data_IF_853456458382
#
_entry.id   IF_853456458382
#
_cell.length_a   1.000
_cell.length_b   1.000
_cell.length_c   1.000
_cell.angle_alpha   90.00
_cell.angle_beta   90.00
_cell.angle_gamma   90.00
#
_symmetry.space_group_name_H-M   'P 1'
#
loop_
_entity.id
_entity.type
_entity.pdbx_description
1 polymer ?
#
# COMPACT_ATOMS: atom_id res chain seq x y z
N UNK A 1 -38.99 -27.82 -65.73
CA UNK A 1 -39.15 -28.01 -64.82
C UNK A 1 -37.92 -27.32 -64.00
N UNK A 2 -37.55 -25.85 -64.25
CA UNK A 2 -36.29 -25.81 -64.05
C UNK A 2 -35.89 -25.45 -62.11
N UNK A 3 -35.29 -26.35 -61.59
CA UNK A 3 -35.30 -26.55 -60.06
C UNK A 3 -34.15 -25.18 -59.73
N UNK A 4 -33.80 -24.14 -59.61
CA UNK A 4 -33.38 -23.23 -59.18
C UNK A 4 -32.81 -23.61 -57.25
N UNK A 5 -32.13 -24.19 -57.36
CA UNK A 5 -31.13 -24.57 -56.28
C UNK A 5 -30.81 -22.85 -55.80
N UNK A 6 -31.28 -22.75 -55.00
CA UNK A 6 -31.13 -21.39 -53.98
C UNK A 6 -29.91 -22.23 -52.67
N UNK A 7 -28.70 -21.79 -53.64
CA UNK A 7 -27.84 -23.03 -52.62
C UNK A 7 -27.47 -21.76 -51.33
N UNK A 8 -27.75 -21.89 -49.97
CA UNK A 8 -28.24 -21.25 -48.95
C UNK A 8 -26.38 -20.83 -48.82
N UNK A 9 -25.95 -19.43 -49.13
CA UNK A 9 -25.00 -18.81 -48.97
C UNK A 9 -24.90 -19.04 -47.56
N UNK A 10 -23.63 -19.52 -46.86
CA UNK A 10 -23.82 -19.74 -45.43
C UNK A 10 -22.39 -18.77 -45.37
N UNK A 11 -23.23 -17.87 -44.42
CA UNK A 11 -22.88 -16.38 -43.85
C UNK A 11 -21.19 -16.83 -42.85
N UNK A 12 -20.30 -16.00 -43.86
CA UNK A 12 -19.20 -16.15 -42.44
C UNK A 12 -19.07 -14.57 -41.40
N UNK A 13 -18.29 -15.20 -40.59
CA UNK A 13 -17.92 -14.15 -39.52
C UNK A 13 -17.00 -13.11 -40.08
N UNK A 14 -17.19 -12.09 -40.23
CA UNK A 14 -16.11 -10.74 -40.92
C UNK A 14 -15.32 -9.73 -39.54
N UNK A 15 -14.22 -8.97 -39.12
CA UNK A 15 -14.26 -7.99 -38.09
C UNK A 15 -13.87 -7.23 -38.59
N UNK A 16 -14.18 -5.78 -38.51
CA UNK A 16 -13.54 -4.55 -38.64
C UNK A 16 -13.14 -3.64 -37.48
N UNK A 17 -11.79 -3.39 -37.50
CA UNK A 17 -10.82 -2.85 -36.35
C UNK A 17 -11.29 -1.54 -36.65
N UNK A 18 -11.74 -1.02 -35.36
CA UNK A 18 -11.95 0.75 -35.59
C UNK A 18 -10.64 1.47 -35.12
N UNK A 19 -10.01 0.97 -34.39
CA UNK A 19 -8.90 1.60 -34.13
C UNK A 19 -7.55 0.28 -34.06
N UNK A 20 -6.28 0.68 -34.69
CA UNK A 20 -5.14 -0.24 -34.97
C UNK A 20 -4.42 -0.20 -33.97
N UNK A 21 -4.68 0.94 -32.42
CA UNK A 21 -3.75 0.69 -31.49
C UNK A 21 -4.70 0.32 -30.17
N UNK A 22 -4.78 -0.88 -29.87
CA UNK A 22 -5.52 -1.30 -28.88
C UNK A 22 -4.65 -1.30 -27.93
N UNK A 23 -4.99 -0.30 -26.97
CA UNK A 23 -4.24 0.26 -25.95
C UNK A 23 -5.29 -0.51 -24.63
N UNK A 24 -5.07 -0.83 -23.70
CA UNK A 24 -5.60 -0.99 -22.46
C UNK A 24 -4.44 -0.71 -20.77
N UNK A 25 -4.93 0.01 -20.40
CA UNK A 25 -4.21 -0.06 -19.04
C UNK A 25 -4.13 -1.24 -17.82
N UNK A 26 -2.48 -1.20 -17.46
CA UNK A 26 -2.52 -2.07 -16.81
C UNK A 26 -3.57 -2.67 -15.73
N UNK A 27 -3.73 -3.58 -15.38
CA UNK A 27 -5.03 -4.00 -14.24
C UNK A 27 -4.65 -5.67 -13.86
N UNK A 28 -5.05 -5.68 -12.67
CA UNK A 28 -5.79 -7.11 -12.15
C UNK A 28 -6.62 -7.55 -12.94
N UNK A 29 -7.57 -6.85 -13.64
CA UNK A 29 -8.85 -7.77 -14.17
C UNK A 29 -8.02 -8.84 -15.38
N UNK A 30 -8.64 -9.73 -15.48
CA UNK A 30 -8.64 -10.88 -16.33
C UNK A 30 -9.44 -10.23 -17.91
N UNK A 31 -8.59 -10.38 -18.78
CA UNK A 31 -8.41 -9.73 -20.69
C UNK A 31 -10.25 -10.96 -20.81
N UNK A 32 -10.74 -10.33 -21.04
CA UNK A 32 -12.09 -10.82 -21.65
C UNK A 32 -12.31 -10.15 -22.91
N UNK A 33 -12.84 -10.86 -24.08
CA UNK A 33 -12.98 -10.63 -25.56
C UNK A 33 -14.09 -9.29 -25.74
N UNK A 34 -14.78 -9.56 -25.00
CA UNK A 34 -16.14 -8.45 -24.58
C UNK A 34 -15.09 -6.77 -24.35
N UNK A 35 -13.64 -6.71 -23.73
CA UNK A 35 -13.45 -5.38 -23.28
C UNK A 35 -12.99 -5.12 -25.00
N UNK A 36 -13.22 -5.99 -25.96
CA UNK A 36 -12.74 -5.15 -27.37
C UNK A 36 -13.73 -4.46 -28.05
N UNK A 37 -15.30 -4.52 -27.63
CA UNK A 37 -16.02 -4.10 -28.12
C UNK A 37 -15.98 -2.83 -28.77
N UNK A 38 -15.61 -1.80 -27.98
CA UNK A 38 -15.14 -0.06 -28.91
C UNK A 38 -13.89 -0.15 -29.75
N UNK A 39 -13.08 -1.31 -29.97
CA UNK A 39 -11.77 -1.33 -31.09
C UNK A 39 -12.19 -1.95 -31.89
N UNK A 40 -13.28 -3.26 -32.01
CA UNK A 40 -13.51 -4.40 -32.99
C UNK A 40 -15.10 -4.47 -33.35
N UNK A 41 -15.13 -4.54 -34.39
CA UNK A 41 -16.70 -4.92 -34.90
C UNK A 41 -16.56 -5.77 -35.20
N UNK A 42 -17.59 -6.86 -34.94
CA UNK A 42 -17.98 -8.07 -35.76
C UNK A 42 -19.14 -8.24 -36.11
N UNK A 43 -19.08 -8.84 -37.79
CA UNK A 43 -20.69 -9.39 -38.08
C UNK A 43 -20.63 -10.19 -39.10
N UNK A 44 -21.99 -11.27 -38.24
CA UNK A 44 -22.39 -12.52 -39.69
C UNK A 44 -22.90 -12.06 -41.20
N UNK A 45 -22.16 -12.13 -42.06
CA UNK A 45 -22.59 -11.79 -43.38
C UNK A 45 -22.60 -10.04 -42.89
N UNK A 46 -23.76 -9.27 -43.72
CA UNK A 46 -23.60 -8.01 -43.81
C UNK A 46 -24.18 -7.43 -42.16
N UNK A 47 -24.70 -8.33 -41.18
CA UNK A 47 -25.37 -7.32 -39.82
C UNK A 47 -24.46 -8.04 -38.83
N UNK A 48 -24.21 -6.86 -37.99
CA UNK A 48 -23.50 -6.46 -37.07
C UNK A 48 -24.04 -7.10 -35.88
N UNK A 49 -22.77 -7.79 -35.42
CA UNK A 49 -23.16 -8.78 -34.05
C UNK A 49 -22.00 -8.49 -32.35
N UNK A 50 -22.73 -9.07 -31.77
CA UNK A 50 -22.10 -8.90 -30.61
C UNK A 50 -20.28 -9.77 -30.58
N UNK A 51 -20.06 -10.19 -29.31
CA UNK A 51 -18.54 -10.86 -29.12
C UNK A 51 -19.64 -12.19 -28.75
N UNK A 52 -20.44 -12.78 -28.82
CA UNK A 52 -20.66 -14.07 -28.46
C UNK A 52 -20.13 -15.25 -28.65
N UNK A 53 -20.29 -14.88 -30.04
CA UNK A 53 -19.41 -16.40 -30.82
C UNK A 53 -17.79 -16.05 -31.03
N UNK A 54 -17.26 -15.08 -30.68
CA UNK A 54 -15.87 -14.97 -30.81
C UNK A 54 -14.73 -15.57 -29.30
N UNK A 55 -13.91 -16.13 -29.88
CA UNK A 55 -12.62 -16.67 -29.06
C UNK A 55 -11.99 -15.88 -29.12
N UNK A 56 -10.50 -16.11 -28.33
CA UNK A 56 -8.99 -15.79 -29.09
C UNK A 56 -8.28 -16.49 -28.87
N UNK A 57 -7.19 -16.77 -29.44
CA UNK A 57 -5.97 -17.41 -28.67
C UNK A 57 -4.81 -16.41 -29.06
N UNK A 58 -3.50 -17.15 -27.91
CA UNK A 58 -2.73 -15.79 -27.68
C UNK A 58 -2.67 -16.01 -26.34
N UNK A 59 -1.70 -15.75 -25.60
CA UNK A 59 -1.36 -14.93 -24.33
C UNK A 59 -0.88 -13.63 -23.91
N UNK A 60 -2.19 -13.08 -23.00
CA UNK A 60 -2.11 -12.01 -22.90
C UNK A 60 -2.65 -11.74 -21.06
N UNK A 61 -1.37 -11.59 -20.38
CA UNK A 61 -1.45 -10.83 -19.22
C UNK A 61 -1.53 -9.36 -18.78
N UNK A 62 -2.87 -8.44 -18.51
CA UNK A 62 -3.03 -7.18 -17.99
C UNK A 62 -2.42 -6.59 -17.00
N UNK A 63 -1.45 -7.61 -16.31
CA UNK A 63 -1.24 -7.23 -14.88
C UNK A 63 0.39 -6.81 -15.29
N UNK A 64 0.91 -7.11 -16.47
CA UNK A 64 2.21 -7.02 -17.06
C UNK A 64 2.13 -5.70 -18.40
N UNK A 65 2.73 -4.81 -18.17
CA UNK A 65 3.30 -3.97 -19.61
C UNK A 65 3.98 -4.61 -20.22
N UNK A 66 3.22 -4.25 -21.59
CA UNK A 66 4.34 -5.22 -22.57
C UNK A 66 2.94 -5.15 -24.09
N UNK A 67 3.87 -5.81 -24.78
CA UNK A 67 3.26 -6.10 -26.11
C UNK A 67 2.61 -7.38 -26.31
N UNK A 68 1.03 -7.80 -26.78
CA UNK A 68 0.60 -9.05 -26.81
C UNK A 68 -0.04 -9.31 -28.23
N UNK A 69 0.26 -10.30 -28.86
CA UNK A 69 -0.42 -10.90 -30.13
C UNK A 69 -1.23 -12.11 -29.87
N UNK A 70 -2.32 -11.84 -30.66
CA UNK A 70 -3.67 -12.41 -29.90
C UNK A 70 -4.29 -12.76 -31.21
N UNK A 71 -4.93 -13.59 -31.52
CA UNK A 71 -5.89 -13.74 -32.60
C UNK A 71 -7.31 -14.11 -31.97
N UNK A 72 -8.54 -12.95 -32.93
CA UNK A 72 -10.05 -13.58 -32.67
C UNK A 72 -10.07 -14.67 -33.16
N UNK A 73 -11.02 -15.39 -33.26
CA UNK A 73 -11.73 -16.56 -33.87
C UNK A 73 -13.25 -16.72 -33.73
N UNK A 74 -13.75 -16.79 -34.84
CA UNK A 74 -14.97 -16.81 -35.12
C UNK A 74 -15.67 -17.84 -36.04
N UNK A 75 -16.25 -18.79 -35.85
CA UNK A 75 -16.46 -19.63 -36.57
C UNK A 75 -18.29 -19.90 -36.58
N UNK A 76 -18.77 -20.16 -37.95
CA UNK A 76 -20.27 -20.22 -38.00
C UNK A 76 -20.09 -21.59 -39.42
N UNK A 77 -20.68 -22.52 -38.40
CA UNK A 77 -20.81 -24.32 -39.15
C UNK A 77 -19.52 -24.08 -39.37
N UNK A 78 -18.85 -24.64 -40.15
CA UNK A 78 -17.30 -24.96 -40.25
C UNK A 78 -16.70 -23.84 -41.55
N UNK A 79 -17.01 -22.98 -40.94
CA UNK A 79 -15.91 -21.84 -41.78
C UNK A 79 -15.61 -20.73 -40.61
N UNK A 80 -14.33 -20.72 -40.60
CA UNK A 80 -13.54 -19.86 -39.47
C UNK A 80 -13.16 -18.59 -39.80
N UNK A 81 -13.01 -17.28 -39.51
CA UNK A 81 -12.86 -16.54 -39.81
C UNK A 81 -11.98 -16.23 -38.37
N UNK A 82 -10.57 -15.38 -38.69
CA UNK A 82 -9.81 -14.87 -37.95
C UNK A 82 -9.16 -13.28 -38.16
N UNK A 83 -8.50 -12.94 -37.24
CA UNK A 83 -8.46 -11.53 -36.76
C UNK A 83 -7.27 -11.49 -35.83
N UNK A 84 -5.91 -11.29 -36.45
CA UNK A 84 -4.55 -11.15 -35.45
C UNK A 84 -4.84 -9.39 -35.51
N UNK A 85 -4.27 -9.67 -33.86
CA UNK A 85 -4.58 -8.19 -33.24
C UNK A 85 -2.68 -8.20 -32.47
N UNK A 86 -2.52 -6.94 -32.16
CA UNK A 86 -1.51 -6.38 -31.24
C UNK A 86 -2.21 -5.70 -30.10
N UNK A 87 -2.46 -5.89 -28.65
CA UNK A 87 -2.59 -5.19 -27.65
C UNK A 87 -1.44 -5.03 -26.81
N UNK A 88 -1.39 -3.49 -26.80
CA UNK A 88 -0.30 -2.92 -26.16
C UNK A 88 -1.32 -2.47 -24.51
N UNK A 89 -0.51 -3.37 -23.69
CA UNK A 89 -0.81 -3.11 -21.83
C UNK A 89 0.14 -1.70 -21.84
N UNK A 90 0.06 -0.97 -21.08
CA UNK A 90 0.32 0.53 -20.77
C UNK A 90 0.53 0.68 -19.23
N UNK A 91 1.01 1.49 -18.79
CA UNK A 91 0.69 1.84 -17.68
C UNK A 91 1.07 3.28 -17.17
N UNK A 92 0.09 4.30 -17.22
CA UNK A 92 0.01 5.71 -17.09
C UNK A 92 -0.11 6.55 -16.00
N UNK A 93 -0.26 5.79 -14.65
CA UNK A 93 -0.90 5.89 -13.35
C UNK A 93 0.51 6.39 -12.91
N UNK A 94 0.63 7.31 -12.19
CA UNK A 94 1.19 7.45 -10.78
C UNK A 94 1.30 6.91 -9.88
N UNK A 95 2.38 6.25 -9.30
CA UNK A 95 2.65 5.92 -7.81
C UNK A 95 1.75 6.72 -7.09
N UNK A 96 1.24 6.22 -5.73
CA UNK A 96 0.98 6.92 -4.15
C UNK A 96 1.93 7.04 -3.18
N UNK A 97 2.51 7.90 -2.94
CA UNK A 97 2.34 8.20 -1.61
C UNK A 97 1.79 7.81 -0.38
N UNK A 98 2.34 7.31 0.54
CA UNK A 98 1.25 7.45 1.81
C UNK A 98 2.36 7.49 3.05
N UNK A 99 2.23 8.54 3.52
CA UNK A 99 3.32 9.11 4.60
C UNK A 99 2.34 9.27 5.67
N UNK A 100 3.12 9.07 6.66
CA UNK A 100 2.22 8.94 8.20
C UNK A 100 2.37 10.00 8.98
N UNK A 101 3.35 10.51 8.71
CA UNK A 101 4.07 11.67 9.20
C UNK A 101 5.01 12.61 8.71
N UNK A 102 4.61 14.29 8.56
CA UNK A 102 5.33 15.07 7.62
C UNK A 102 6.70 15.70 8.31
N UNK A 103 7.20 15.29 9.47
CA UNK A 103 8.25 15.82 10.23
C UNK A 103 8.73 14.45 10.82
N UNK A 104 10.58 14.00 10.35
CA UNK A 104 10.94 12.77 10.42
C UNK A 104 11.89 13.61 11.72
N UNK A 105 11.98 12.82 12.74
CA UNK A 105 13.03 12.96 13.75
C UNK A 105 14.08 11.76 13.91
N UNK A 106 15.14 12.95 13.96
CA UNK A 106 16.66 11.75 14.02
C UNK A 106 17.43 12.88 15.11
N UNK A 107 17.88 11.85 16.18
CA UNK A 107 19.07 12.24 17.29
C UNK A 107 20.30 12.59 16.20
N UNK A 108 21.13 13.74 16.81
CA UNK A 108 22.27 14.05 16.39
C UNK A 108 23.61 13.22 16.25
N UNK A 109 23.96 12.71 15.32
CA UNK A 109 24.76 11.68 14.54
C UNK A 109 24.55 10.70 14.41
N UNK A 110 22.92 10.02 14.48
CA UNK A 110 22.49 9.17 14.47
C UNK A 110 22.70 8.38 12.67
N UNK A 111 23.43 7.45 12.91
CA UNK A 111 23.75 6.18 12.00
C UNK A 111 22.41 5.84 10.77
N UNK A 112 21.59 6.70 10.47
CA UNK A 112 20.44 6.45 9.98
C UNK A 112 20.34 6.33 8.63
N UNK A 113 19.69 5.67 7.50
CA UNK A 113 19.73 5.76 6.41
C UNK A 113 18.44 6.55 6.18
N UNK A 114 18.49 7.69 5.40
CA UNK A 114 17.17 8.07 5.08
C UNK A 114 16.41 7.23 3.61
N UNK A 115 15.72 6.09 4.14
CA UNK A 115 15.30 5.02 3.17
C UNK A 115 14.15 4.77 4.35
N UNK A 116 12.80 4.44 2.86
CA UNK A 116 11.69 4.69 3.88
C UNK A 116 11.01 3.64 4.91
N UNK A 117 12.14 2.82 5.24
CA UNK A 117 12.23 1.43 6.19
C UNK A 117 11.63 2.19 7.68
N UNK A 118 13.03 3.44 8.07
CA UNK A 118 12.66 3.63 9.07
C UNK A 118 11.45 4.78 9.43
N UNK A 119 10.69 5.57 8.00
CA UNK A 119 9.81 6.30 8.42
C UNK A 119 8.75 6.55 8.40
N UNK A 120 8.08 5.11 8.01
CA UNK A 120 6.21 4.55 7.93
C UNK A 120 6.38 5.17 6.40
N UNK A 121 7.08 5.60 5.51
CA UNK A 121 6.68 5.91 3.88
C UNK A 121 6.36 4.59 3.59
N UNK A 122 5.40 4.48 2.44
CA UNK A 122 5.14 3.81 1.45
C UNK A 122 4.50 4.09 0.23
N UNK A 123 5.02 4.10 -0.78
CA UNK A 123 4.57 3.92 -2.12
C UNK A 123 4.59 2.98 -2.90
N UNK A 124 2.81 3.16 -3.44
CA UNK A 124 2.28 1.96 -3.84
C UNK A 124 2.02 2.39 -5.26
N UNK A 125 1.89 1.09 -6.00
CA UNK A 125 1.59 1.42 -7.73
C UNK A 125 0.48 0.53 -7.78
N UNK A 126 -0.80 1.09 -8.60
CA UNK A 126 -1.81 -0.32 -8.85
C UNK A 126 -1.71 -1.69 -8.43
N UNK A 127 -1.41 -2.72 -9.19
CA UNK A 127 -1.17 -4.05 -9.60
C UNK A 127 0.12 -4.45 -9.10
N UNK A 128 1.02 -3.41 -9.13
CA UNK A 128 2.19 -3.63 -8.26
C UNK A 128 2.66 -3.69 -6.86
N UNK A 129 1.83 -3.14 -6.47
CA UNK A 129 1.76 -2.79 -4.99
C UNK A 129 2.92 -2.14 -3.91
N UNK A 130 3.69 -2.51 -3.61
CA UNK A 130 4.86 -1.50 -2.46
C UNK A 130 6.09 -1.29 -3.35
N UNK A 131 6.01 -0.34 -3.85
CA UNK A 131 7.86 -0.23 -4.73
C UNK A 131 8.67 0.52 -3.78
N UNK A 132 8.43 0.53 -2.39
CA UNK A 132 9.55 1.60 -1.50
C UNK A 132 11.31 1.93 -1.94
N UNK A 133 11.21 0.45 -2.76
CA UNK A 133 12.60 0.66 -3.29
C UNK A 133 13.14 2.18 -4.31
N UNK A 134 12.31 2.09 -4.68
CA UNK A 134 11.83 3.60 -5.85
C UNK A 134 11.73 4.57 -5.26
N UNK A 135 11.90 4.82 -3.98
CA UNK A 135 11.69 6.01 -3.44
C UNK A 135 13.12 7.11 -3.21
N UNK A 136 13.14 7.97 -3.51
CA UNK A 136 14.59 8.22 -3.59
C UNK A 136 14.20 10.13 -2.63
N UNK A 137 15.75 10.39 -1.89
CA UNK A 137 14.96 11.62 -1.41
C UNK A 137 16.36 12.68 -2.21
N UNK A 138 15.68 14.09 -2.35
CA UNK A 138 16.26 14.98 -2.35
C UNK A 138 16.58 16.16 -1.22
N UNK A 139 17.24 16.47 -1.19
CA UNK A 139 17.74 17.82 0.05
C UNK A 139 19.20 17.11 0.47
N UNK A 140 19.80 17.62 1.37
CA UNK A 140 20.64 17.70 2.24
C UNK A 140 20.82 17.90 4.30
N UNK A 141 20.66 16.79 4.53
CA UNK A 141 20.40 16.94 5.72
C UNK A 141 21.65 16.76 6.87
N UNK A 142 21.99 17.52 7.56
CA UNK A 142 23.59 17.91 8.45
C UNK A 142 22.81 17.10 9.98
N UNK A 143 23.62 16.04 9.95
CA UNK A 143 23.21 14.93 11.01
C UNK A 143 24.29 15.67 12.41
N UNK A 144 25.16 16.56 12.34
CA UNK A 144 25.53 17.00 13.63
C UNK A 144 25.46 18.21 13.71
N UNK A 145 24.36 19.09 12.94
CA UNK A 145 23.72 19.88 13.38
C UNK A 145 22.31 20.16 13.76
N UNK A 146 21.95 20.64 14.96
CA UNK A 146 20.52 20.45 15.40
C UNK A 146 19.74 21.58 14.56
N UNK A 147 18.68 21.17 13.82
CA UNK A 147 18.03 21.97 12.73
C UNK A 147 16.71 21.10 12.13
N UNK A 148 16.04 22.09 11.06
CA UNK A 148 15.43 21.50 10.36
C UNK A 148 16.00 21.98 9.04
N UNK A 149 15.10 20.67 8.21
CA UNK A 149 15.52 20.20 6.66
C UNK A 149 14.65 20.07 5.58
N UNK A 150 14.46 20.73 5.28
CA UNK A 150 13.40 20.40 4.02
C UNK A 150 14.15 19.22 3.21
N UNK A 151 13.33 18.34 2.59
CA UNK A 151 13.86 17.11 2.03
C UNK A 151 12.10 16.52 0.72
N UNK A 152 12.60 16.49 -0.50
CA UNK A 152 11.44 15.85 -0.97
C UNK A 152 11.46 14.74 -1.36
N UNK A 153 10.35 13.34 -1.45
CA UNK A 153 10.58 12.68 -1.75
C UNK A 153 10.41 12.65 -3.12
N UNK A 154 11.01 11.43 -4.13
CA UNK A 154 10.57 11.39 -5.24
C UNK A 154 10.64 9.69 -5.28
N UNK A 155 9.19 9.68 -6.10
CA UNK A 155 8.68 8.05 -6.18
C UNK A 155 8.32 7.63 -7.64
N UNK A 156 9.06 6.76 -8.49
CA UNK A 156 8.92 6.28 -9.84
C UNK A 156 9.14 5.09 -9.63
N UNK A 157 7.92 4.66 -10.46
CA UNK A 157 7.32 3.27 -10.88
C UNK A 157 8.33 2.60 -12.34
N UNK A 158 7.98 1.57 -12.87
CA UNK A 158 8.80 0.94 -13.67
C UNK A 158 8.42 1.52 -14.43
N UNK A 159 7.29 2.10 -15.02
CA UNK A 159 6.86 2.64 -16.67
C UNK A 159 7.20 4.36 -16.69
N UNK A 160 7.98 5.05 -15.70
CA UNK A 160 8.58 6.13 -15.34
C UNK A 160 7.60 7.02 -14.92
N UNK A 161 6.69 6.81 -14.76
CA UNK A 161 5.40 7.75 -13.87
C UNK A 161 6.16 8.75 -12.47
N UNK A 162 6.19 9.81 -12.20
CA UNK A 162 6.64 10.08 -10.91
C UNK A 162 5.64 11.01 -10.05
N UNK A 163 6.06 10.89 -8.89
CA UNK A 163 5.23 11.69 -7.79
C UNK A 163 6.20 12.07 -6.97
N UNK A 164 6.12 13.47 -6.66
CA UNK A 164 6.90 14.18 -5.44
C UNK A 164 5.89 14.77 -4.07
N UNK A 165 6.90 14.45 -2.60
CA UNK A 165 5.84 14.85 -1.68
C UNK A 165 7.23 15.27 -0.44
N UNK A 166 6.82 16.27 -0.29
CA UNK A 166 8.12 17.51 0.71
C UNK A 166 7.84 16.67 2.16
N UNK A 167 8.76 16.75 2.74
CA UNK A 167 9.01 16.04 4.26
C UNK A 167 9.91 17.37 5.30
N UNK A 168 9.80 17.38 6.30
CA UNK A 168 10.91 17.68 7.01
C UNK A 168 11.85 16.77 7.76
N UNK A 169 13.06 16.61 7.82
CA UNK A 169 14.00 15.89 8.28
C UNK A 169 14.48 17.14 9.83
N UNK A 170 14.18 17.37 11.03
CA UNK A 170 14.66 17.57 12.09
C UNK A 170 15.46 16.63 12.88
N UNK A 171 16.75 17.46 12.75
CA UNK A 171 17.65 16.97 13.53
C UNK A 171 17.51 17.43 14.93
N UNK A 172 18.10 17.01 16.18
CA UNK A 172 17.68 17.27 17.43
C UNK A 172 19.06 16.10 18.56
N UNK A 173 19.28 16.89 19.76
CA UNK A 173 20.37 16.74 20.36
C UNK A 173 19.48 16.34 21.70
N UNK A 174 18.43 16.24 21.51
CA UNK A 174 17.60 16.21 22.99
C UNK A 174 16.91 14.94 22.61
N UNK A 175 17.91 13.82 23.32
CA UNK A 175 17.08 12.73 23.17
C UNK A 175 15.66 11.94 23.85
N UNK A 176 15.54 12.96 25.04
CA UNK A 176 14.20 13.13 25.64
C UNK A 176 13.23 13.46 24.43
N UNK A 177 13.25 14.06 24.08
CA UNK A 177 12.48 14.13 22.76
C UNK A 177 12.48 13.19 21.33
N UNK A 178 13.85 12.77 21.01
CA UNK A 178 13.45 11.40 20.45
C UNK A 178 12.69 10.38 21.05
N UNK A 179 12.90 10.15 22.51
CA UNK A 179 11.94 8.82 22.95
C UNK A 179 10.59 9.44 22.75
N UNK A 180 10.11 10.53 22.97
CA UNK A 180 8.58 10.91 23.00
C UNK A 180 8.60 10.55 21.45
N UNK A 181 9.32 10.91 20.35
CA UNK A 181 8.68 10.75 18.84
C UNK A 181 8.50 8.89 19.04
N UNK A 182 9.58 7.91 19.33
CA UNK A 182 9.38 6.83 19.21
C UNK A 182 8.55 6.37 19.96
N UNK A 183 7.84 6.84 20.70
CA UNK A 183 6.62 6.11 21.74
C UNK A 183 5.37 6.87 21.22
N UNK A 184 5.92 7.63 20.52
CA UNK A 184 4.00 8.02 19.61
C UNK A 184 4.37 7.53 18.45
N UNK A 185 5.42 6.77 18.00
CA UNK A 185 5.49 6.08 16.80
C UNK A 185 4.87 4.34 16.67
N UNK A 186 5.63 3.85 18.14
CA UNK A 186 5.52 2.78 18.96
C UNK A 186 3.58 2.25 19.02
N UNK A 187 3.42 3.59 19.52
CA UNK A 187 1.40 3.83 19.74
C UNK A 187 0.68 3.41 18.32
N UNK A 188 1.28 4.40 17.19
CA UNK A 188 0.24 4.30 15.78
C UNK A 188 0.52 3.10 15.47
N UNK A 189 1.81 2.39 15.29
CA UNK A 189 2.28 1.19 15.19
C UNK A 189 1.33 0.00 15.62
N UNK A 190 1.47 0.40 17.27
CA UNK A 190 0.42 -0.83 17.87
C UNK A 190 -0.68 -0.40 17.43
N UNK A 191 -1.47 0.60 17.19
CA UNK A 191 -3.13 0.81 16.41
C UNK A 191 -3.29 0.57 15.57
N UNK A 192 -1.90 -0.22 14.35
CA UNK A 192 -2.05 -0.80 13.15
C UNK A 192 -2.33 1.08 12.41
N UNK A 193 -2.30 1.86 12.93
CA UNK A 193 -2.48 3.13 11.86
C UNK A 193 -1.42 3.81 10.85
N UNK A 194 -0.82 2.59 11.22
CA UNK A 194 0.58 3.14 10.12
C UNK A 194 0.58 1.80 8.96
N UNK A 195 -0.48 0.44 9.22
CA UNK A 195 -0.87 -0.27 8.31
C UNK A 195 -1.66 0.19 6.98
N UNK A 196 -1.09 -0.30 5.54
CA UNK A 196 -1.46 -0.03 4.26
C UNK A 196 -2.01 -1.71 4.03
N UNK A 197 -2.90 -1.66 3.60
CA UNK A 197 -4.13 -2.14 2.97
C UNK A 197 -4.10 -2.61 1.59
N UNK A 198 -3.94 -4.16 0.73
CA UNK A 198 -4.00 -4.03 -0.18
C UNK A 198 -5.83 -3.65 -1.30
N UNK A 199 -5.79 -2.43 -1.98
CA UNK A 199 -6.74 -1.96 -2.68
C UNK A 199 -7.71 -3.21 -3.14
N UNK A 200 -9.47 -3.10 -2.96
CA UNK A 200 -10.08 -3.89 -3.64
C UNK A 200 -9.80 -5.38 -2.94
N UNK A 201 -9.61 -5.47 -2.11
CA UNK A 201 -8.72 -7.03 -1.55
C UNK A 201 -10.10 -7.57 -0.54
N UNK A 202 -10.84 -8.56 -0.58
CA UNK A 202 -11.72 -8.44 0.31
C UNK A 202 -11.01 -9.56 1.51
N UNK A 203 -10.15 -10.09 1.56
CA UNK A 203 -9.39 -10.70 1.93
C UNK A 203 -8.87 -9.70 3.34
N UNK A 204 -8.57 -8.30 3.12
CA UNK A 204 -7.68 -7.32 3.70
C UNK A 204 -6.36 -7.60 4.15
N UNK A 205 -5.42 -8.01 2.79
CA UNK A 205 -4.21 -8.31 3.10
C UNK A 205 -3.26 -6.67 3.31
N UNK A 206 -2.57 -6.91 4.32
CA UNK A 206 -1.81 -5.71 4.82
C UNK A 206 -0.24 -6.54 3.84
N UNK A 207 -0.02 -5.15 3.75
CA UNK A 207 1.12 -5.35 2.46
C UNK A 207 2.20 -4.67 2.89
N UNK A 208 2.24 -3.74 3.90
CA UNK A 208 3.51 -3.36 4.38
C UNK A 208 4.04 -3.17 5.31
N UNK A 209 3.76 -5.04 6.24
CA UNK A 209 3.93 -5.53 7.53
C UNK A 209 5.61 -5.02 7.83
N UNK A 210 6.35 -5.50 7.35
CA UNK A 210 7.48 -5.12 7.65
C UNK A 210 8.26 -3.79 8.30
N UNK A 211 7.49 -2.92 7.00
CA UNK A 211 7.97 -1.37 7.18
C UNK A 211 6.68 -0.72 8.88
N UNK A 212 6.02 -1.05 8.70
CA UNK A 212 4.74 -0.94 9.90
C UNK A 212 5.67 -0.98 10.63
N UNK A 213 6.33 -2.08 11.38
CA UNK A 213 6.71 -2.62 12.48
C UNK A 213 8.50 -2.32 12.94
N UNK A 214 8.84 -1.85 11.96
CA UNK A 214 10.55 -1.86 12.06
C UNK A 214 10.96 -0.98 13.37
N UNK A 215 9.87 -0.04 13.82
CA UNK A 215 10.19 0.80 14.96
C UNK A 215 10.20 -0.32 16.55
N UNK A 216 9.77 -1.65 16.30
CA UNK A 216 9.99 -2.70 17.27
C UNK A 216 10.84 -3.78 16.96
N UNK A 217 11.52 -4.25 18.02
CA UNK A 217 12.32 -5.65 18.32
C UNK A 217 11.74 -6.70 17.62
N UNK A 218 11.84 -7.50 17.27
CA UNK A 218 11.49 -9.46 16.58
C UNK A 218 10.21 -9.49 17.77
N UNK A 219 10.90 -9.65 18.72
CA UNK A 219 9.88 -10.51 19.90
C UNK A 219 8.51 -9.58 20.30
N UNK A 220 8.70 -8.03 19.96
CA UNK A 220 7.49 -7.45 20.11
C UNK A 220 6.94 -7.38 18.58
N UNK A 221 7.08 -7.03 17.11
CA UNK A 221 6.72 -7.30 16.74
C UNK A 221 5.50 -8.90 16.52
N UNK A 222 6.31 -9.84 17.31
CA UNK A 222 5.32 -11.04 17.59
C UNK A 222 4.40 -10.99 18.36
N UNK A 223 4.89 -10.51 19.61
CA UNK A 223 4.17 -9.96 20.62
C UNK A 223 2.67 -9.36 19.81
N UNK A 224 2.65 -8.25 19.07
CA UNK A 224 1.82 -7.77 18.52
C UNK A 224 0.80 -8.52 17.50
N UNK A 225 1.95 -9.48 17.32
CA UNK A 225 1.01 -10.30 15.93
C UNK A 225 -0.17 -11.24 16.64
N UNK A 226 0.78 -11.93 17.95
CA UNK A 226 -0.17 -12.50 18.91
C UNK A 226 -1.19 -11.36 19.33
N UNK A 227 -1.32 -10.46 19.75
CA UNK A 227 -2.41 -9.62 20.56
C UNK A 227 -2.95 -8.69 19.44
N UNK A 228 -3.31 -9.00 18.23
CA UNK A 228 -3.76 -8.72 16.77
C UNK A 228 -4.37 -9.61 16.12
N UNK A 229 -4.02 -11.06 16.53
CA UNK A 229 -4.71 -12.20 16.12
C UNK A 229 -4.25 -11.94 14.62
N UNK A 230 -3.34 -11.69 13.97
CA UNK A 230 -2.77 -11.62 12.79
C UNK A 230 -2.01 -12.85 12.76
N UNK A 231 -1.34 -13.69 13.74
CA UNK A 231 -0.97 -14.93 13.58
C UNK A 231 -2.32 -16.05 13.74
N UNK A 232 -2.53 -17.05 12.94
CA UNK A 232 -3.56 -18.28 12.44
C UNK A 232 -4.85 -17.28 12.08
N UNK A 233 -6.27 -18.53 11.83
CA UNK A 233 -6.86 -18.37 11.85
C UNK A 233 -7.57 -17.58 12.70
N UNK A 234 -8.08 -16.16 12.13
CA UNK A 234 -9.22 -15.49 13.00
C UNK A 234 -10.06 -15.88 14.39
N UNK A 235 -9.43 -15.68 15.31
CA UNK A 235 -9.92 -16.00 16.62
C UNK A 235 -10.47 -15.14 17.36
N UNK A 236 -11.26 -14.33 17.42
CA UNK A 236 -11.62 -13.19 18.07
C UNK A 236 -11.61 -13.11 19.62
N UNK A 237 -11.44 -13.94 20.65
CA UNK A 237 -11.07 -14.55 21.78
C UNK A 237 -9.91 -14.38 22.49
N UNK A 238 -8.48 -13.75 22.32
CA UNK A 238 -7.30 -14.12 22.67
C UNK A 238 -6.79 -12.62 22.72
N UNK A 239 -7.09 -11.74 21.85
CA UNK A 239 -6.48 -10.47 22.26
C UNK A 239 -7.14 -9.41 21.94
N UNK A 240 -7.37 -8.29 22.53
CA UNK A 240 -7.94 -6.55 22.66
C UNK A 240 -7.98 -6.19 21.01
N UNK A 241 -7.55 -6.41 19.45
CA UNK A 241 -7.41 -6.06 18.85
C UNK A 241 -8.54 -6.13 18.05
N UNK A 242 -9.19 -5.54 17.86
CA UNK A 242 -10.17 -5.93 16.41
C UNK A 242 -10.02 -4.85 14.73
N UNK A 243 -10.01 -5.48 14.11
CA UNK A 243 -9.84 -5.04 13.05
C UNK A 243 -11.07 -4.45 12.26
N UNK A 244 -11.25 -3.05 11.80
CA UNK A 244 -12.39 -1.97 11.36
C UNK A 244 -12.38 -1.30 10.17
N UNK A 245 -13.28 -1.15 9.78
CA UNK A 245 -13.54 -0.47 8.13
C UNK A 245 -14.23 0.90 8.93
N UNK A 246 -13.20 1.70 8.51
CA UNK A 246 -14.33 3.02 8.15
C UNK A 246 -15.05 3.22 7.18
N UNK A 247 -15.48 4.68 6.98
CA UNK A 247 -16.78 5.16 6.16
C UNK A 247 -16.09 5.10 4.87
N UNK A 248 -14.44 5.50 4.61
CA UNK A 248 -13.94 5.34 3.33
C UNK A 248 -13.47 3.63 2.76
N UNK A 249 -13.54 2.61 3.78
CA UNK A 249 -13.55 1.40 3.50
C UNK A 249 -11.75 1.39 3.64
N UNK A 250 -11.84 1.96 4.51
CA UNK A 250 -9.66 1.95 5.11
C UNK A 250 -10.34 1.22 6.04
N UNK A 251 -9.41 0.23 6.26
CA UNK A 251 -9.11 -1.25 7.87
C UNK A 251 -8.33 -0.10 8.89
N UNK A 252 -8.76 -0.67 9.78
CA UNK A 252 -8.05 0.30 11.46
C UNK A 252 -7.70 -0.94 11.75
N UNK A 253 -6.37 -1.68 12.70
CA UNK A 253 -6.55 -2.24 13.74
C UNK A 253 -6.73 -1.28 15.19
N UNK A 254 -8.34 -1.85 16.10
CA UNK A 254 -8.60 -0.91 17.16
C UNK A 254 -8.12 -1.97 18.19
N UNK A 255 -6.42 -2.30 18.30
CA UNK A 255 -6.98 -2.05 19.73
C UNK A 255 -7.49 -0.69 19.95
N UNK A 256 -8.37 -0.41 21.22
CA UNK A 256 -9.29 0.78 21.85
C UNK A 256 -8.44 0.68 22.71
N UNK A 257 -7.06 1.53 23.38
CA UNK A 257 -6.93 2.15 24.19
C UNK A 257 -8.45 3.22 23.76
N UNK A 258 -9.26 3.78 24.69
CA UNK A 258 -10.09 4.29 25.01
C UNK A 258 -8.87 5.54 25.29
N UNK A 259 -8.44 6.15 24.09
CA UNK A 259 -7.25 7.43 23.83
C UNK A 259 -8.67 8.11 22.95
N UNK A 260 -9.96 8.31 23.26
CA UNK A 260 -10.98 9.88 23.01
C UNK A 260 -9.65 10.55 22.19
N UNK A 261 -9.45 10.31 21.19
CA UNK A 261 -8.49 11.63 20.26
C UNK A 261 -8.65 13.12 21.03
N UNK A 262 -9.87 13.34 20.52
CA UNK A 262 -10.64 14.70 20.78
C UNK A 262 -10.20 14.72 22.49
N UNK A 263 -9.81 14.15 23.52
CA UNK A 263 -9.55 14.36 24.77
C UNK A 263 -8.02 14.35 24.86
N UNK A 264 -7.22 13.44 24.31
CA UNK A 264 -5.96 13.85 24.26
C UNK A 264 -5.37 15.18 24.85
N UNK A 265 -4.34 15.31 25.79
CA UNK A 265 -3.86 16.95 26.14
C UNK A 265 -2.44 16.92 25.67
N UNK A 266 -1.99 15.61 26.34
CA UNK A 266 -0.56 15.69 26.32
C UNK A 266 0.00 14.49 26.85
N UNK A 267 1.81 13.91 26.73
CA UNK A 267 2.49 12.69 27.52
C UNK A 267 3.50 13.50 28.19
N UNK A 268 3.89 12.89 29.08
CA UNK A 268 4.90 13.46 29.70
C UNK A 268 6.09 12.39 29.91
N UNK A 269 7.18 12.24 29.83
CA UNK A 269 8.25 11.23 29.52
C UNK A 269 9.04 11.58 31.23
N UNK A 270 9.41 10.70 32.45
CA UNK A 270 9.97 10.69 33.15
C UNK A 270 10.86 9.13 32.85
N UNK A 271 12.48 9.69 33.16
CA UNK A 271 13.36 8.27 33.30
C UNK A 271 13.37 7.98 34.37
N UNK A 272 13.61 6.30 34.27
CA UNK A 272 13.23 5.73 35.27
C UNK A 272 14.12 4.87 35.60
N UNK A 273 15.89 4.90 34.37
CA UNK A 273 16.99 4.18 35.28
C UNK A 273 17.74 4.33 33.54
N UNK A 274 18.81 4.23 33.00
CA UNK A 274 19.82 4.44 32.41
C UNK A 274 20.78 3.87 32.56
N UNK A 275 21.02 2.76 31.03
CA UNK A 275 21.92 1.88 31.81
C UNK A 275 22.94 1.61 30.21
N UNK A 276 24.13 1.14 29.94
CA UNK A 276 24.78 0.84 29.25
C UNK A 276 24.07 0.65 27.42
N UNK A 277 23.55 1.50 26.68
CA UNK A 277 22.74 1.72 25.43
C UNK A 277 21.43 1.69 25.63
N UNK A 278 20.77 1.80 26.93
CA UNK A 278 19.66 1.53 27.43
C UNK A 278 19.13 2.71 28.26
N UNK A 279 17.63 3.04 27.56
CA UNK A 279 16.90 4.04 28.98
C UNK A 279 15.54 3.80 29.05
N UNK A 280 14.90 3.79 30.15
CA UNK A 280 14.26 3.65 30.60
C UNK A 280 12.90 4.57 30.85
N UNK A 281 11.70 4.31 30.05
CA UNK A 281 10.93 6.00 30.19
C UNK A 281 9.51 4.95 31.04
N UNK A 282 8.84 5.68 32.00
CA UNK A 282 7.51 5.82 32.21
C UNK A 282 7.17 7.21 31.34
N UNK A 283 5.92 6.88 30.70
CA UNK A 283 5.30 7.92 29.80
C UNK A 283 4.09 8.02 30.41
N UNK A 284 3.27 8.98 30.85
CA UNK A 284 2.07 9.69 31.90
C UNK A 284 1.35 10.47 30.44
N UNK A 285 0.19 9.80 30.17
CA UNK A 285 -0.24 10.08 28.96
C UNK A 285 -1.63 10.48 29.35
N UNK A 286 -1.94 12.16 29.60
CA UNK A 286 -3.11 12.87 30.19
C UNK A 286 -4.24 13.08 29.05
N UNK A 287 -5.42 12.84 29.76
CA UNK A 287 -6.46 13.06 28.43
C UNK A 287 -7.62 13.52 29.71
N UNK A 288 -8.51 14.47 28.71
CA UNK A 288 -9.81 15.34 29.71
C UNK A 288 -11.02 15.15 29.07
N UNK A 289 -11.96 14.51 29.80
CA UNK A 289 -12.98 14.53 29.63
C UNK A 289 -13.84 15.15 29.93
N UNK A 290 -14.42 16.17 29.31
CA UNK A 290 -15.09 17.87 30.51
C UNK A 290 -14.21 18.01 31.21
N UNK A 291 -15.22 18.36 32.68
CA UNK A 291 -14.07 18.59 33.41
C UNK A 291 -12.82 18.12 34.42
N UNK A 292 -13.43 16.54 34.16
CA UNK A 292 -11.97 15.55 34.80
C UNK A 292 -11.01 15.42 33.79
N UNK A 293 -9.90 15.12 34.64
CA UNK A 293 -8.54 14.32 34.09
C UNK A 293 -8.47 13.55 34.36
N UNK A 294 -8.05 12.74 33.00
CA UNK A 294 -6.92 11.16 33.55
C UNK A 294 -5.86 11.09 33.17
N UNK A 295 -4.98 9.90 33.87
CA UNK A 295 -3.57 9.82 33.00
C UNK A 295 -3.74 8.10 33.05
N UNK A 296 -2.84 7.51 31.96
CA UNK A 296 -2.70 6.28 31.44
C UNK A 296 -0.89 6.33 31.70
N UNK A 297 -0.67 5.28 31.92
CA UNK A 297 0.69 5.04 32.72
C UNK A 297 1.23 4.09 31.39
N UNK A 298 2.62 4.23 30.87
CA UNK A 298 3.18 3.50 30.32
C UNK A 298 4.51 3.16 30.22
N UNK A 299 4.83 1.57 30.22
CA UNK A 299 6.38 1.80 30.28
C UNK A 299 7.31 1.59 29.14
N UNK A 300 8.29 1.97 28.78
CA UNK A 300 8.58 2.03 27.37
C UNK A 300 10.48 2.23 28.09
N UNK A 301 11.04 1.15 26.31
CA UNK A 301 12.37 1.02 26.82
C UNK A 301 13.12 1.17 25.36
N UNK A 302 13.67 2.11 25.03
CA UNK A 302 14.31 2.30 24.18
C UNK A 302 15.97 1.83 24.14
N UNK A 303 16.27 1.28 22.63
CA UNK A 303 17.79 0.88 22.58
C UNK A 303 18.80 1.47 21.95
N UNK A 304 19.77 2.09 21.82
CA UNK A 304 20.66 2.79 20.79
C UNK A 304 21.47 1.46 20.23
N UNK A 305 21.22 1.18 19.02
CA UNK A 305 21.99 -0.12 18.10
C UNK A 305 22.53 0.50 17.16
N UNK A 306 23.83 0.20 16.49
CA UNK A 306 24.93 0.66 15.47
C UNK A 306 24.42 2.51 15.64
N UNK A 307 23.91 2.94 16.67
CA UNK A 307 24.21 4.91 16.14
C UNK A 307 22.84 5.05 16.59
N UNK A 308 21.56 3.54 16.29
CA UNK A 308 20.00 4.12 15.80
C UNK A 308 19.35 3.83 16.95
N UNK A 309 18.68 4.45 17.31
CA UNK A 309 17.42 4.63 18.89
C UNK A 309 16.43 3.93 18.21
N UNK A 310 16.09 2.45 19.11
CA UNK A 310 15.09 1.86 18.64
C UNK A 310 13.58 1.30 20.10
N UNK A 311 12.87 0.95 20.04
CA UNK A 311 11.85 1.03 20.67
C UNK A 311 12.28 -0.74 21.35
N UNK A 312 12.96 -1.13 22.12
CA UNK A 312 13.01 -2.51 22.56
C UNK A 312 12.17 -3.22 23.41
N UNK A 313 11.38 -2.20 24.23
CA UNK A 313 10.07 -2.80 25.00
C UNK A 313 8.70 -2.04 24.93
N UNK A 314 7.96 -1.66 24.78
CA UNK A 314 6.73 -1.49 24.85
C UNK A 314 5.48 -1.95 26.12
N UNK A 315 5.03 -1.69 26.96
CA UNK A 315 4.10 -1.64 27.80
C UNK A 315 2.77 -0.74 27.47
N UNK A 316 1.31 -0.87 27.17
CA UNK A 316 0.80 -0.57 27.02
C UNK A 316 -0.22 -1.03 28.17
N UNK A 317 -0.80 -0.10 29.08
CA UNK A 317 -2.14 -0.08 30.19
C UNK A 317 -3.05 -1.11 29.61
N UNK A 318 -3.32 -2.16 30.11
CA UNK A 318 -4.19 -3.15 30.02
C UNK A 318 -5.57 -2.79 29.92
#
# INVERSE_FOLDING_TARGET
MLFVLVGCITKEYSFKVLNENIIFEQSETQFHVSMLKDKVQVFLGEKETNFDAVSYSGDIDLLKVGQYEISLNATNKNKVSKLPLVINVVDTVKPEFLVFENEFLIYKNELIQMISDYFFINLVDGPNGIINERISFEGSVNKELAGLYPVTLIGQDLSGNKVEHDVNVRVTDIIDEKAMYLYQRAIKAAHGETLVFKKNDPSLQIINFDTAFNVFTPNYRSHFMWLSGINGTFNPKQSGVQLFKDHDNMMYASIKPSMDADKYVGTSLSIQNEDEGYRHYIATSTYKNNEETFTRIYKFIIRELDGIWHVEEFYMPY
#
